data_IF_534673765275
#
_entry.id   IF_534673765275
#
_cell.length_a   1.000
_cell.length_b   1.000
_cell.length_c   1.000
_cell.angle_alpha   90.00
_cell.angle_beta   90.00
_cell.angle_gamma   90.00
#
_symmetry.space_group_name_H-M   'P 1'
#
loop_
_entity.id
_entity.type
_entity.pdbx_description
1 polymer ?
#
# COMPACT_ATOMS: atom_id res chain seq x y z
N UNK A 1 8.67 11.31 -19.86
CA UNK A 1 9.23 9.98 -19.26
C UNK A 1 8.26 8.89 -19.15
N UNK A 2 8.08 7.45 -19.37
CA UNK A 2 7.64 6.42 -19.34
C UNK A 2 7.24 5.92 -17.94
N UNK A 3 6.04 5.42 -17.96
CA UNK A 3 5.84 4.68 -16.89
C UNK A 3 6.76 3.96 -16.03
N UNK A 4 7.12 3.09 -17.33
CA UNK A 4 8.54 2.14 -16.91
C UNK A 4 9.93 2.96 -16.20
N UNK A 5 9.85 3.69 -17.19
CA UNK A 5 11.09 5.02 -16.63
C UNK A 5 10.99 5.75 -15.05
N UNK A 6 10.06 5.48 -14.45
CA UNK A 6 10.03 6.07 -12.93
C UNK A 6 11.11 5.49 -12.43
N UNK A 7 11.57 6.11 -11.46
CA UNK A 7 12.70 6.14 -10.76
C UNK A 7 12.24 5.20 -9.18
N UNK A 8 12.72 4.36 -8.26
CA UNK A 8 12.47 3.88 -7.47
C UNK A 8 12.61 4.62 -6.27
N UNK A 9 12.12 5.51 -5.88
CA UNK A 9 12.27 6.74 -4.89
C UNK A 9 11.24 6.54 -3.99
N UNK A 10 11.34 6.86 -2.38
CA UNK A 10 10.63 6.28 -1.95
C UNK A 10 9.86 7.41 -1.26
N UNK A 11 8.81 7.31 -0.92
CA UNK A 11 7.65 8.40 -1.16
C UNK A 11 6.28 7.94 0.76
N UNK A 12 6.27 8.19 1.38
CA UNK A 12 5.37 8.07 2.37
C UNK A 12 4.55 8.79 2.38
N UNK A 13 3.59 8.43 3.12
CA UNK A 13 1.86 8.59 3.58
C UNK A 13 1.67 8.26 4.88
N UNK A 14 0.39 9.51 5.25
CA UNK A 14 -0.06 9.48 6.45
C UNK A 14 -1.65 9.73 6.67
N UNK A 15 -2.72 8.95 7.07
CA UNK A 15 -3.90 9.11 7.23
C UNK A 15 -3.85 9.24 8.70
N UNK A 16 -4.53 10.36 8.99
CA UNK A 16 -5.17 10.88 10.66
C UNK A 16 -6.20 10.51 10.97
N UNK A 17 -7.47 10.28 10.00
CA UNK A 17 -8.82 10.41 10.07
C UNK A 17 -9.24 9.88 8.40
N UNK A 18 -9.80 8.89 8.60
CA UNK A 18 -10.44 8.63 7.06
C UNK A 18 -11.59 9.71 6.49
N UNK A 19 -11.42 9.76 5.33
CA UNK A 19 -12.29 10.38 4.54
C UNK A 19 -13.37 9.62 3.96
N UNK A 20 -15.00 9.65 5.15
CA UNK A 20 -15.85 8.36 4.47
C UNK A 20 -16.47 8.87 2.76
N UNK A 21 -16.05 9.81 2.51
CA UNK A 21 -16.67 10.14 0.74
C UNK A 21 -15.83 9.42 -0.47
N UNK A 22 -14.74 8.87 -0.06
CA UNK A 22 -13.60 8.26 -0.59
C UNK A 22 -14.37 6.76 -0.54
N UNK A 23 -14.86 6.30 0.11
CA UNK A 23 -15.33 4.85 0.17
C UNK A 23 -16.19 4.53 -1.02
N UNK A 24 -15.90 3.12 -1.31
CA UNK A 24 -16.91 2.62 -2.76
C UNK A 24 -17.17 1.46 -2.18
N UNK A 25 -18.12 1.08 -2.93
CA UNK A 25 -18.61 -0.55 -2.69
C UNK A 25 -17.81 -1.21 -3.77
N UNK A 26 -17.77 -2.54 -3.52
CA UNK A 26 -17.17 -3.67 -4.13
C UNK A 26 -18.58 -3.76 -5.25
N UNK A 27 -18.10 -4.38 -6.86
CA UNK A 27 -19.22 -4.23 -7.52
C UNK A 27 -20.09 -5.95 -7.24
N UNK A 28 -21.25 -6.35 -7.54
CA UNK A 28 -22.06 -7.45 -7.00
C UNK A 28 -21.08 -8.90 -8.11
N UNK A 29 -20.33 -8.56 -9.09
CA UNK A 29 -19.65 -9.85 -9.73
C UNK A 29 -18.54 -10.03 -8.90
N UNK A 30 -17.79 -9.36 -7.73
CA UNK A 30 -16.59 -9.77 -7.19
C UNK A 30 -17.06 -9.82 -5.78
N UNK A 31 -15.93 -10.64 -4.61
CA UNK A 31 -16.22 -10.62 -3.33
C UNK A 31 -14.92 -10.87 -2.49
N UNK A 32 -15.01 -10.16 -1.53
CA UNK A 32 -13.82 -9.67 -0.69
C UNK A 32 -14.13 -11.29 0.22
N UNK A 33 -12.31 -11.86 0.24
CA UNK A 33 -12.21 -13.16 1.55
C UNK A 33 -10.56 -12.44 1.95
N UNK A 34 -10.29 -13.16 3.14
CA UNK A 34 -8.76 -13.08 3.17
C UNK A 34 -8.29 -14.50 2.24
N UNK A 35 -6.92 -13.70 1.95
CA UNK A 35 -5.76 -14.69 1.72
C UNK A 35 -5.53 -16.30 2.46
N UNK A 36 -5.80 -17.55 1.76
CA UNK A 36 -5.42 -18.67 2.75
C UNK A 36 -4.01 -18.91 2.57
N UNK A 37 -3.57 -19.98 3.62
CA UNK A 37 -2.47 -20.80 3.89
C UNK A 37 -2.01 -20.80 2.33
N UNK A 38 -2.59 -21.43 1.87
CA UNK A 38 -2.02 -22.05 0.62
C UNK A 38 -1.82 -21.22 -0.44
N UNK A 39 -2.19 -19.89 -0.65
CA UNK A 39 -2.07 -18.98 -1.31
C UNK A 39 -1.16 -18.13 -1.39
N UNK A 40 -0.32 -18.33 -0.48
CA UNK A 40 1.08 -17.35 -0.32
C UNK A 40 1.90 -17.21 -1.35
N UNK A 41 1.80 -17.83 -2.37
CA UNK A 41 2.85 -18.00 -3.11
C UNK A 41 1.95 -17.21 -4.44
N UNK A 42 0.35 -17.06 -4.33
CA UNK A 42 -0.31 -16.06 -5.39
C UNK A 42 -0.05 -14.57 -5.04
N UNK A 43 0.18 -14.88 -3.70
CA UNK A 43 -0.22 -13.12 -2.80
C UNK A 43 1.25 -12.95 -3.66
N UNK A 44 2.67 -13.27 -3.68
CA UNK A 44 4.11 -13.27 -3.73
C UNK A 44 4.28 -13.02 -5.27
N UNK A 45 3.36 -13.55 -5.77
CA UNK A 45 3.20 -13.45 -7.76
C UNK A 45 2.56 -11.64 -8.02
N UNK A 46 1.46 -11.72 -7.15
CA UNK A 46 0.82 -10.50 -7.12
C UNK A 46 1.81 -8.95 -7.94
N UNK A 47 2.53 -8.57 -7.39
CA UNK A 47 3.42 -7.65 -7.83
C UNK A 47 3.89 -7.18 -9.31
N UNK A 48 4.02 -8.43 -9.80
CA UNK A 48 4.86 -9.09 -11.35
C UNK A 48 3.81 -9.09 -12.45
N UNK A 49 2.14 -9.33 -11.92
CA UNK A 49 1.37 -9.69 -12.66
C UNK A 49 1.43 -10.94 -13.80
N UNK A 50 1.85 -11.83 -12.69
CA UNK A 50 2.61 -13.09 -12.89
C UNK A 50 1.45 -14.29 -12.66
N UNK A 51 1.61 -15.44 -13.34
CA UNK A 51 1.30 -16.70 -12.08
C UNK A 51 2.04 -16.95 -11.29
N UNK A 52 3.58 -17.01 -11.62
CA UNK A 52 4.33 -17.05 -10.70
C UNK A 52 5.27 -15.71 -10.00
N UNK A 53 6.35 -16.18 -9.08
CA UNK A 53 7.05 -14.52 -9.30
C UNK A 53 8.14 -15.80 -9.82
N UNK A 54 8.49 -14.45 -10.47
CA UNK A 54 9.65 -14.43 -11.23
C UNK A 54 11.16 -14.69 -9.94
N UNK A 55 12.11 -15.66 -10.71
CA UNK A 55 13.01 -15.61 -10.35
C UNK A 55 13.88 -15.23 -9.57
N UNK A 56 14.75 -13.95 -10.37
CA UNK A 56 15.10 -12.90 -9.80
C UNK A 56 14.71 -12.11 -8.53
N UNK A 57 13.72 -12.81 -8.31
CA UNK A 57 12.58 -11.60 -7.01
C UNK A 57 12.17 -12.51 -6.09
N UNK A 58 12.73 -13.75 -6.60
CA UNK A 58 12.22 -15.34 -5.25
C UNK A 58 12.61 -14.49 -3.94
N UNK A 59 13.75 -14.50 -4.02
CA UNK A 59 14.67 -14.12 -2.45
C UNK A 59 14.03 -13.02 -1.61
N UNK A 60 14.12 -11.92 -2.74
CA UNK A 60 13.39 -10.66 -2.20
C UNK A 60 12.12 -10.72 -1.45
N UNK A 61 10.97 -11.24 -2.48
CA UNK A 61 10.26 -11.65 -1.88
C UNK A 61 9.75 -12.53 -0.30
N UNK A 62 10.56 -13.76 -0.52
CA UNK A 62 10.92 -14.73 0.65
C UNK A 62 11.40 -13.40 1.61
N UNK A 63 12.51 -12.59 1.41
CA UNK A 63 12.63 -11.92 2.70
C UNK A 63 11.43 -11.04 2.78
N UNK A 64 10.91 -10.24 2.76
CA UNK A 64 9.57 -9.50 2.42
C UNK A 64 8.41 -10.08 3.75
N UNK A 65 8.78 -11.68 3.47
CA UNK A 65 7.87 -12.34 4.31
C UNK A 65 8.11 -12.75 5.84
N UNK A 66 10.05 -12.90 5.56
CA UNK A 66 10.59 -13.33 6.85
C UNK A 66 10.54 -11.75 7.88
N UNK A 67 11.41 -10.72 6.72
CA UNK A 67 11.19 -9.44 7.29
C UNK A 67 9.80 -9.06 8.12
N UNK A 68 8.81 -9.23 7.47
CA UNK A 68 7.49 -8.26 7.67
C UNK A 68 6.66 -8.89 8.68
N UNK A 69 6.25 -10.77 8.06
CA UNK A 69 5.19 -10.94 8.69
C UNK A 69 5.72 -12.53 9.32
N UNK A 70 6.75 -12.78 9.28
CA UNK A 70 7.33 -14.43 9.86
C UNK A 70 7.20 -14.50 10.87
N UNK A 71 7.10 -13.23 11.94
CA UNK A 71 6.98 -13.66 13.09
C UNK A 71 5.30 -14.11 13.53
N UNK A 72 4.25 -13.87 12.74
CA UNK A 72 2.81 -14.32 12.82
C UNK A 72 1.86 -14.01 11.46
N UNK A 73 2.12 -15.14 10.96
CA UNK A 73 1.64 -15.57 9.54
C UNK A 73 0.28 -15.96 9.46
N UNK A 74 0.00 -16.38 11.01
CA UNK A 74 -1.87 -16.49 10.53
C UNK A 74 -2.47 -14.89 10.62
N UNK A 75 -1.96 -13.78 11.42
CA UNK A 75 -2.55 -12.39 11.12
C UNK A 75 -2.26 -12.40 10.06
N UNK A 76 -1.18 -12.59 9.57
CA UNK A 76 -0.52 -12.27 8.05
C UNK A 76 -1.85 -12.54 6.86
N UNK A 77 -2.36 -13.48 7.22
CA UNK A 77 -3.66 -14.02 6.17
C UNK A 77 -4.64 -13.94 6.45
N UNK A 78 -5.11 -13.04 7.68
CA UNK A 78 -6.61 -12.21 8.30
C UNK A 78 -6.28 -11.41 7.94
N UNK A 79 -5.07 -10.26 7.77
CA UNK A 79 -5.25 -8.84 7.67
C UNK A 79 -4.78 -8.92 6.01
N UNK A 80 -4.83 -9.62 5.50
CA UNK A 80 -4.47 -9.85 4.03
C UNK A 80 -6.00 -10.05 3.20
N UNK A 81 -6.36 -8.70 2.34
CA UNK A 81 -7.93 -8.89 1.84
C UNK A 81 -7.83 -9.28 0.13
N UNK A 82 -8.19 -10.26 -0.14
CA UNK A 82 -8.16 -11.02 -2.05
C UNK A 82 -9.50 -10.41 -2.15
N UNK A 83 -10.02 -9.52 -3.14
CA UNK A 83 -10.99 -9.11 -4.50
C UNK A 83 -10.54 -10.57 -5.23
N UNK A 84 -11.97 -11.63 -5.02
CA UNK A 84 -12.04 -12.35 -6.53
C UNK A 84 -13.00 -12.40 -6.96
N UNK A 85 -12.92 -12.66 -8.54
CA UNK A 85 -14.19 -13.21 -9.27
C UNK A 85 -14.88 -14.01 -8.97
N UNK A 86 -15.86 -14.43 -9.44
CA UNK A 86 -17.16 -15.39 -9.43
C UNK A 86 -16.40 -17.02 -9.64
N UNK A 87 -15.18 -16.90 -9.87
CA UNK A 87 -14.45 -18.12 -10.22
C UNK A 87 -12.80 -18.81 -9.06
N UNK A 88 -13.74 -17.69 -7.79
CA UNK A 88 -12.68 -17.71 -7.02
C UNK A 88 -11.04 -17.08 -6.81
N UNK A 89 -10.51 -16.48 -7.80
CA UNK A 89 -9.62 -16.24 -8.95
C UNK A 89 -9.52 -14.81 -8.22
N UNK A 90 -7.99 -14.79 -7.17
CA UNK A 90 -7.47 -13.38 -6.92
C UNK A 90 -7.18 -12.04 -7.96
N UNK A 91 -7.96 -11.30 -7.85
CA UNK A 91 -7.41 -10.39 -9.13
C UNK A 91 -6.99 -8.84 -8.53
N UNK A 92 -7.60 -8.38 -6.76
CA UNK A 92 -6.67 -7.55 -6.61
C UNK A 92 -6.47 -8.02 -4.96
N UNK A 93 -5.53 -7.03 -4.51
CA UNK A 93 -4.88 -7.55 -2.89
C UNK A 93 -5.12 -5.80 -2.10
N UNK A 94 -5.04 -6.20 -0.99
CA UNK A 94 -4.45 -5.19 -0.01
C UNK A 94 -4.46 -5.45 1.61
N UNK A 95 -3.22 -5.00 2.27
CA UNK A 95 -3.21 -5.79 2.97
C UNK A 95 -2.64 -4.64 3.81
N UNK A 96 -3.14 -4.98 5.83
CA UNK A 96 -2.97 -4.10 6.67
C UNK A 96 -1.82 -4.71 7.33
N UNK A 97 -0.89 -4.08 7.92
CA UNK A 97 -0.13 -4.58 9.28
C UNK A 97 0.32 -4.10 10.56
N UNK A 98 0.66 -4.18 11.83
CA UNK A 98 1.01 -3.30 12.47
C UNK A 98 2.48 -3.57 13.02
N UNK A 99 3.22 -2.27 11.71
CA UNK A 99 4.63 -2.09 11.41
C UNK A 99 5.41 -2.18 12.65
N UNK A 100 6.21 -2.85 13.01
CA UNK A 100 7.10 -3.27 14.21
C UNK A 100 6.55 -3.98 15.49
N UNK A 101 5.17 -4.14 15.65
CA UNK A 101 4.51 -3.89 16.76
C UNK A 101 4.10 -2.89 17.03
N UNK A 102 4.68 -1.24 16.15
CA UNK A 102 4.65 -0.06 16.90
C UNK A 102 2.88 0.67 16.60
N UNK A 103 3.27 0.67 15.15
CA UNK A 103 2.10 1.64 13.99
C UNK A 103 1.01 0.93 13.08
N UNK A 104 -0.29 1.13 13.40
CA UNK A 104 -1.07 0.78 11.88
C UNK A 104 -0.35 1.03 10.52
N UNK A 105 -0.32 0.29 9.50
CA UNK A 105 -0.10 0.29 7.90
C UNK A 105 -0.65 -0.04 7.11
N UNK A 106 -0.98 0.54 5.53
CA UNK A 106 -1.23 -0.54 4.53
C UNK A 106 -0.29 -0.55 3.74
N UNK A 107 -0.56 -2.18 3.64
CA UNK A 107 0.93 -3.03 2.67
C UNK A 107 0.55 -3.65 1.33
N UNK A 108 0.98 -3.21 -0.29
CA UNK A 108 0.76 -4.61 -0.94
C UNK A 108 -0.74 -3.75 -1.21
N UNK A 109 -1.10 -3.05 -1.50
CA UNK A 109 -2.53 -2.44 -2.50
C UNK A 109 -2.01 -2.99 -3.81
N UNK A 110 -2.63 -3.57 -4.51
CA UNK A 110 -2.34 -4.17 -6.28
C UNK A 110 -3.56 -4.97 -7.12
N UNK A 111 -4.20 -3.96 -8.14
CA UNK A 111 -5.47 -4.70 -8.58
C UNK A 111 -4.16 -5.52 -9.90
N UNK A 112 -4.70 -6.78 -10.67
CA UNK A 112 -3.85 -7.04 -11.78
C UNK A 112 -4.56 -6.11 -12.79
N UNK A 113 -3.52 -5.99 -13.91
CA UNK A 113 -3.35 -5.31 -15.06
C UNK A 113 -4.53 -5.44 -15.73
N UNK A 114 -5.57 -6.48 -16.31
CA UNK A 114 -6.84 -6.79 -16.82
C UNK A 114 -7.44 -6.12 -16.11
N UNK A 115 -7.84 -5.91 -14.64
CA UNK A 115 -8.78 -5.34 -14.06
C UNK A 115 -8.61 -4.25 -13.35
N UNK A 116 -7.30 -3.57 -13.76
CA UNK A 116 -7.26 -1.95 -13.58
C UNK A 116 -8.73 -0.95 -13.64
N UNK A 117 -9.15 0.39 -13.54
CA UNK A 117 -9.88 0.78 -13.46
C UNK A 117 -11.13 0.50 -13.58
N UNK A 118 -11.44 -0.29 -12.62
CA UNK A 118 -12.75 -1.17 -12.46
C UNK A 118 -12.92 -1.07 -10.32
N UNK A 119 -12.27 0.20 -10.27
CA UNK A 119 -12.24 0.81 -8.93
C UNK A 119 -12.42 -0.57 -8.00
N UNK A 120 -11.17 -1.88 -8.32
CA UNK A 120 -11.29 -2.12 -7.27
C UNK A 120 -10.18 -2.51 -6.06
N UNK A 121 -9.18 -1.31 -6.49
CA UNK A 121 -8.49 -1.20 -5.22
C UNK A 121 -9.24 -0.46 -4.65
N UNK A 122 -9.97 0.79 -4.96
CA UNK A 122 -10.40 1.50 -4.34
C UNK A 122 -11.25 0.70 -2.98
N UNK A 123 -11.93 -0.35 -3.55
CA UNK A 123 -13.52 -0.92 -2.79
C UNK A 123 -12.57 -1.78 -1.69
N UNK A 124 -11.52 -2.24 -2.17
CA UNK A 124 -10.60 -3.70 -1.05
C UNK A 124 -9.93 -2.55 -0.06
N UNK A 125 -9.26 -1.11 -0.20
CA UNK A 125 -8.96 -0.45 0.27
C UNK A 125 -10.07 0.02 1.30
N UNK A 126 -11.40 0.51 0.52
CA UNK A 126 -12.66 0.74 1.39
C UNK A 126 -12.80 -0.48 2.30
N UNK A 127 -12.28 -1.83 2.29
CA UNK A 127 -12.84 -2.66 3.33
C UNK A 127 -11.94 -2.61 4.50
N UNK A 128 -10.63 -2.44 4.28
CA UNK A 128 -9.67 -2.41 5.25
C UNK A 128 -9.94 -1.19 6.20
N UNK A 129 -10.18 0.18 5.56
CA UNK A 129 -9.70 1.77 6.26
C UNK A 129 -11.68 1.19 7.70
N UNK A 130 -12.57 0.56 6.74
CA UNK A 130 -13.63 0.80 7.39
C UNK A 130 -13.01 -0.21 8.82
N UNK A 131 -12.75 -1.14 8.80
CA UNK A 131 -12.11 -2.10 9.84
C UNK A 131 -11.28 -0.98 10.67
N UNK A 132 -10.61 -0.26 10.78
CA UNK A 132 -9.89 0.63 11.81
C UNK A 132 -11.07 1.39 12.33
N UNK A 133 -10.68 1.60 14.07
CA UNK A 133 -11.59 2.45 14.84
C UNK A 133 -10.76 4.12 14.58
N UNK A 134 -11.14 4.72 15.93
CA UNK A 134 -10.58 6.19 15.71
C UNK A 134 -8.79 6.09 16.71
N UNK A 135 -8.57 4.96 17.06
CA UNK A 135 -7.97 4.56 18.11
C UNK A 135 -6.95 4.05 17.74
N UNK A 136 -6.99 3.72 16.13
CA UNK A 136 -6.04 2.69 14.79
C UNK A 136 -5.08 4.12 14.60
N UNK A 137 -5.80 5.36 14.59
CA UNK A 137 -4.83 6.14 13.65
C UNK A 137 -4.15 6.93 14.59
N UNK A 138 -2.82 7.51 13.92
CA UNK A 138 -3.17 7.62 12.38
C UNK A 138 -2.22 6.12 11.72
N UNK A 139 -2.41 6.16 10.63
CA UNK A 139 -2.30 4.72 9.52
C UNK A 139 -1.19 5.05 8.49
N UNK A 140 0.20 4.30 8.21
CA UNK A 140 1.04 4.91 7.57
C UNK A 140 1.22 4.06 6.64
N UNK A 141 1.82 4.90 4.97
CA UNK A 141 1.91 3.85 4.17
C UNK A 141 3.25 4.16 3.52
N UNK A 142 4.52 3.16 2.99
CA UNK A 142 5.46 3.59 1.93
C UNK A 142 4.56 3.09 1.08
N UNK A 143 5.20 3.96 -0.29
CA UNK A 143 4.85 4.27 -1.97
C UNK A 143 6.19 4.21 -2.67
N UNK A 144 5.76 4.50 -3.69
CA UNK A 144 7.19 4.92 -4.90
C UNK A 144 5.96 5.78 -6.16
N UNK A 145 6.94 6.68 -6.47
CA UNK A 145 6.27 7.60 -7.36
C UNK A 145 5.52 7.28 -9.03
N UNK A 146 5.98 5.22 -9.02
CA UNK A 146 5.53 4.31 -10.49
C UNK A 146 3.97 4.54 -10.05
N UNK A 147 3.70 4.76 -8.55
CA UNK A 147 2.56 3.82 -8.21
C UNK A 147 1.40 5.06 -8.07
N UNK A 148 1.91 6.30 -8.65
CA UNK A 148 1.14 7.57 -9.04
C UNK A 148 -0.35 7.60 -9.29
N UNK A 149 -1.00 6.31 -9.37
CA UNK A 149 -2.82 5.93 -9.30
C UNK A 149 -2.74 5.97 -8.24
N UNK A 150 -1.96 5.31 -7.37
CA UNK A 150 -2.24 4.60 -5.79
C UNK A 150 -2.21 6.01 -5.06
N UNK A 151 -1.40 6.46 -5.07
CA UNK A 151 -0.64 7.92 -4.79
C UNK A 151 -2.10 9.02 -4.68
N UNK A 152 -3.00 9.09 -5.37
CA UNK A 152 -3.91 9.80 -6.07
C UNK A 152 -5.56 8.90 -5.18
N UNK A 153 -5.28 7.73 -5.31
CA UNK A 153 -5.99 6.88 -4.39
C UNK A 153 -6.56 6.95 -2.63
N UNK A 154 -5.04 7.09 -2.50
CA UNK A 154 -4.58 7.36 -0.80
C UNK A 154 -5.11 8.63 -0.52
N UNK A 155 -4.57 9.68 -1.27
CA UNK A 155 -5.07 10.91 -1.19
C UNK A 155 -6.24 11.19 -1.10
N UNK A 156 -7.19 10.44 -1.88
CA UNK A 156 -8.61 10.87 -1.77
C UNK A 156 -9.33 10.26 -0.50
N UNK A 157 -8.48 8.95 -0.02
CA UNK A 157 -9.05 8.87 1.77
C UNK A 157 -8.39 9.58 3.09
N UNK A 158 -7.62 10.58 2.64
CA UNK A 158 -6.96 11.73 3.62
C UNK A 158 -5.80 11.16 3.86
N UNK A 159 -5.24 10.48 3.24
CA UNK A 159 -4.00 10.46 3.56
C UNK A 159 -3.27 11.86 2.80
N UNK A 160 -2.48 12.21 3.91
CA UNK A 160 -0.92 13.34 3.35
C UNK A 160 0.17 13.01 2.78
N UNK A 161 0.89 13.47 2.31
CA UNK A 161 2.26 13.11 1.91
C UNK A 161 3.34 13.78 3.10
N UNK A 162 3.88 12.88 3.34
CA UNK A 162 5.20 13.67 4.63
C UNK A 162 6.63 13.83 3.88
N UNK A 163 6.67 14.83 4.45
CA UNK A 163 7.91 15.41 3.73
C UNK A 163 9.36 15.43 4.81
N UNK A 164 10.17 15.30 4.17
CA UNK A 164 11.59 15.12 5.09
C UNK A 164 11.82 13.78 6.12
N UNK A 165 13.05 14.22 6.53
CA UNK A 165 13.60 12.69 7.46
C UNK A 165 13.56 11.09 6.83
N UNK A 166 13.78 10.52 7.76
CA UNK A 166 14.50 9.11 7.57
C UNK A 166 13.66 8.78 8.46
N UNK A 167 12.79 7.94 7.53
CA UNK A 167 12.28 6.57 7.84
C UNK A 167 12.54 5.11 8.04
N UNK A 168 13.41 4.87 9.52
CA UNK A 168 13.56 3.40 9.52
C UNK A 168 15.07 3.72 8.78
N UNK A 169 15.46 2.70 7.78
CA UNK A 169 16.39 2.33 6.71
C UNK A 169 16.11 3.33 5.25
N UNK A 170 15.30 3.73 5.43
CA UNK A 170 14.62 4.56 3.77
C UNK A 170 14.60 6.06 4.27
N UNK A 171 15.08 6.75 3.69
CA UNK A 171 15.38 8.47 2.76
C UNK A 171 13.72 8.52 2.58
N UNK A 172 12.91 9.70 2.99
CA UNK A 172 12.48 10.17 2.41
C UNK A 172 12.70 11.08 1.51
N UNK A 173 11.87 11.06 0.04
CA UNK A 173 12.41 11.48 -1.32
C UNK A 173 11.63 12.24 -1.70
N UNK A 174 10.31 12.51 -1.09
CA UNK A 174 9.17 12.96 -1.67
C UNK A 174 9.26 14.20 -2.90
N UNK A 175 10.40 15.81 -2.14
CA UNK A 175 10.98 16.69 -3.24
C UNK A 175 11.39 15.97 -4.60
N UNK A 176 11.91 14.47 -4.56
CA UNK A 176 12.27 14.21 -5.74
C UNK A 176 11.31 13.76 -6.31
N UNK A 177 10.33 13.39 -5.94
CA UNK A 177 8.86 12.64 -6.25
C UNK A 177 8.05 13.63 -6.99
N UNK A 178 7.73 15.09 -6.17
CA UNK A 178 6.71 16.28 -6.60
C UNK A 178 6.77 16.12 -7.94
N UNK A 179 8.08 16.66 -9.03
CA UNK A 179 7.79 16.75 -9.97
C UNK A 179 7.25 15.20 -11.41
N UNK A 180 7.50 14.40 -10.86
CA UNK A 180 7.37 13.14 -11.16
C UNK A 180 6.00 12.96 -11.31
N UNK A 181 5.26 13.00 -9.90
CA UNK A 181 3.97 13.11 -9.63
C UNK A 181 2.99 14.31 -10.71
N UNK A 182 3.71 15.14 -10.25
CA UNK A 182 3.10 16.56 -11.60
C UNK A 182 2.78 15.84 -12.81
N UNK A 183 4.09 15.41 -13.07
CA UNK A 183 4.02 14.81 -14.85
C UNK A 183 2.93 13.79 -15.05
N UNK A 184 2.49 12.76 -13.78
CA UNK A 184 1.54 11.65 -14.23
C UNK A 184 0.32 12.02 -13.36
N UNK A 185 0.16 12.88 -12.72
CA UNK A 185 -1.39 12.76 -11.70
C UNK A 185 -2.15 13.73 -12.58
N UNK A 186 -3.27 13.78 -12.74
CA UNK A 186 -4.12 14.91 -13.38
C UNK A 186 -4.10 15.88 -12.61
N UNK A 187 -3.74 17.10 -13.40
CA UNK A 187 -3.66 18.07 -12.72
C UNK A 187 -4.54 18.54 -11.33
N UNK A 188 -5.83 18.21 -11.61
CA UNK A 188 -6.65 19.09 -10.75
C UNK A 188 -6.72 18.06 -9.36
N UNK A 189 -6.28 16.72 -9.61
CA UNK A 189 -5.78 15.88 -8.37
C UNK A 189 -4.95 15.93 -7.83
N UNK A 190 -3.60 16.36 -8.69
CA UNK A 190 -1.97 16.67 -8.16
C UNK A 190 -2.64 18.05 -7.26
N UNK A 191 -3.35 19.27 -7.85
CA UNK A 191 -3.26 19.91 -6.86
C UNK A 191 -4.07 20.12 -5.36
N UNK A 192 -4.61 18.78 -5.17
CA UNK A 192 -5.77 18.49 -3.97
C UNK A 192 -4.53 18.15 -3.42
N UNK A 193 -3.38 16.89 -3.36
CA UNK A 193 -2.34 16.54 -2.41
C UNK A 193 -2.64 17.57 -1.15
N UNK A 194 -2.31 17.10 -0.29
CA UNK A 194 -1.79 17.61 0.95
C UNK A 194 -0.89 17.01 1.46
N UNK A 195 0.25 18.14 1.70
CA UNK A 195 1.85 17.60 1.97
C UNK A 195 1.79 18.42 3.43
N UNK A 196 2.93 17.50 4.90
CA UNK A 196 2.72 17.62 6.17
C UNK A 196 3.98 17.73 6.19
N UNK A 197 4.82 17.99 6.98
CA UNK A 197 6.34 17.70 7.84
C UNK A 197 5.80 16.31 8.55
N UNK A 198 7.29 15.41 7.84
CA UNK A 198 6.28 14.02 8.76
C UNK A 198 6.78 14.44 9.91
N UNK A 199 5.92 13.56 11.05
CA UNK A 199 5.82 14.20 12.75
C UNK A 199 7.46 13.56 13.10
N UNK A 200 8.01 14.22 14.01
CA UNK A 200 9.04 14.25 14.98
C UNK A 200 9.12 12.71 15.83
N UNK A 201 7.65 12.20 16.23
CA UNK A 201 8.05 11.23 17.10
C UNK A 201 7.56 9.82 16.15
N UNK A 202 7.21 10.09 15.07
CA UNK A 202 7.03 9.24 13.92
C UNK A 202 8.77 8.82 13.71
N UNK A 203 9.31 9.90 13.34
CA UNK A 203 10.82 9.59 12.92
C UNK A 203 11.27 8.59 13.85
N UNK A 204 11.66 9.21 15.03
CA UNK A 204 12.17 8.62 16.41
C UNK A 204 11.30 6.80 16.54
N UNK A 205 10.04 7.27 16.67
CA UNK A 205 9.86 5.61 16.48
C UNK A 205 10.07 4.58 15.65
N UNK A 206 10.85 5.00 14.75
CA UNK A 206 11.62 4.16 13.54
C UNK A 206 12.75 4.03 13.53
N UNK A 207 13.55 4.96 14.23
CA UNK A 207 15.18 5.56 14.15
C UNK A 207 15.81 4.13 13.86
N UNK A 208 15.51 3.47 14.86
CA UNK A 208 16.47 2.34 15.14
C UNK A 208 16.13 0.94 14.69
N UNK A 209 14.93 1.28 13.82
CA UNK A 209 14.65 -0.06 12.80
C UNK A 209 15.53 -0.05 11.41
N UNK A 210 15.82 -1.24 11.25
CA UNK A 210 16.39 -2.12 10.36
C UNK A 210 16.24 -2.64 8.87
N UNK A 211 14.59 -3.46 9.50
CA UNK A 211 14.12 -4.63 8.39
C UNK A 211 13.10 -3.55 7.63
N UNK A 212 12.67 -4.19 6.68
CA UNK A 212 11.43 -4.06 5.30
C UNK A 212 10.39 -3.76 5.92
N UNK A 213 9.85 -4.13 6.93
CA UNK A 213 8.60 -4.24 7.68
C UNK A 213 7.78 -3.03 7.53
N UNK A 214 8.81 -1.66 6.90
CA UNK A 214 7.92 -0.30 6.52
C UNK A 214 8.61 0.61 5.74
#
# INVERSE_FOLDING_TARGET
MTEEEIPDYNIFMMCERLNEEALSQLKSEYYFRNCRPNELQIWKAFPFDSETVPTEYEDFMNQIINDSYGSDMKTFFSNTIFVCNKDDKPIATCSHWKAYGKFNSIHWLKTIKEYEGQCLGRAVLSEIMKSFSSDDFPIYLHTQPGSFRAVKLYADFGFKLLKGGQIGHRPNELEKCLPILREFIPKKDFEKLEIVDTPQHFIKLVENETTIQF
#
